data_IF_519817012316
#
_entry.id   IF_519817012316
#
_cell.length_a   1.000
_cell.length_b   1.000
_cell.length_c   1.000
_cell.angle_alpha   90.00
_cell.angle_beta   90.00
_cell.angle_gamma   90.00
#
_symmetry.space_group_name_H-M   'P 1'
#
loop_
_entity.id
_entity.type
_entity.pdbx_description
1 polymer ?
#
# COMPACT_ATOMS: atom_id res chain seq x y z
N UNK A 1 12.14 37.31 0.92
CA UNK A 1 12.73 37.70 -0.42
C UNK A 1 12.55 36.24 -1.13
N UNK A 2 11.97 36.25 -2.70
CA UNK A 2 12.01 34.91 -3.09
C UNK A 2 13.82 34.17 -3.16
N UNK A 3 14.12 33.06 -3.02
CA UNK A 3 14.98 32.36 -2.66
C UNK A 3 15.48 32.38 -4.60
N UNK A 4 16.98 32.28 -4.46
CA UNK A 4 17.36 32.61 -6.25
C UNK A 4 18.66 31.63 -6.19
N UNK A 5 19.15 31.34 -7.20
CA UNK A 5 20.34 30.23 -7.04
C UNK A 5 21.80 30.82 -6.44
N UNK A 6 22.03 32.33 -6.27
CA UNK A 6 22.80 33.31 -5.51
C UNK A 6 22.53 32.84 -3.35
N UNK A 7 21.23 32.19 -3.22
CA UNK A 7 20.75 32.26 -2.04
C UNK A 7 21.59 30.70 -1.44
N UNK A 8 21.09 29.73 -2.46
CA UNK A 8 21.38 28.41 -2.40
C UNK A 8 23.09 27.98 -2.85
N UNK A 9 23.73 28.83 -3.20
CA UNK A 9 24.94 28.55 -3.40
C UNK A 9 25.81 29.28 -2.32
N UNK A 10 25.39 30.53 -1.69
CA UNK A 10 25.70 31.02 -0.38
C UNK A 10 25.68 29.99 0.38
N UNK A 11 24.38 29.69 0.82
CA UNK A 11 24.04 28.30 2.04
C UNK A 11 25.23 26.95 1.48
N UNK A 12 25.14 26.94 0.74
CA UNK A 12 25.75 25.28 0.47
C UNK A 12 27.36 25.09 -0.43
N UNK A 13 27.89 26.49 -0.85
CA UNK A 13 29.23 26.18 -0.95
C UNK A 13 28.91 25.57 -2.58
N UNK A 14 29.62 25.02 -2.78
CA UNK A 14 29.85 23.89 -4.12
C UNK A 14 29.77 22.07 -3.41
N UNK A 15 28.49 21.91 -3.15
CA UNK A 15 28.59 20.80 -2.01
C UNK A 15 28.77 19.40 -2.73
N UNK A 16 28.83 19.51 -4.45
CA UNK A 16 29.19 18.47 -5.06
C UNK A 16 30.09 18.09 -6.05
N UNK A 17 30.90 19.45 -5.83
CA UNK A 17 31.95 19.49 -6.59
C UNK A 17 31.94 18.81 -8.30
N UNK A 18 33.00 18.97 -8.87
CA UNK A 18 32.86 18.75 -10.34
C UNK A 18 32.08 17.63 -11.38
N UNK A 19 31.75 16.63 -10.17
CA UNK A 19 31.83 15.03 -11.01
C UNK A 19 30.07 14.42 -10.42
N UNK A 20 28.95 14.73 -10.89
CA UNK A 20 28.30 13.86 -10.32
C UNK A 20 28.02 12.63 -10.11
N UNK A 21 27.20 12.30 -8.73
CA UNK A 21 27.93 11.37 -7.99
C UNK A 21 26.67 10.27 -7.74
N UNK A 22 26.80 8.72 -7.71
CA UNK A 22 25.73 8.36 -7.45
C UNK A 22 24.90 8.16 -5.57
N UNK A 23 24.08 7.91 -5.22
CA UNK A 23 23.36 8.43 -4.01
C UNK A 23 22.29 6.73 -3.61
N UNK A 24 22.93 6.34 -2.36
CA UNK A 24 21.97 5.36 -1.83
C UNK A 24 20.33 5.82 -1.35
N UNK A 25 20.69 7.15 -0.40
CA UNK A 25 19.85 7.29 0.36
C UNK A 25 20.23 8.91 0.37
N UNK A 26 19.04 9.84 -0.65
CA UNK A 26 19.59 11.02 -0.37
C UNK A 26 17.87 11.89 0.10
N UNK A 27 18.22 12.25 1.67
CA UNK A 27 16.76 13.12 2.54
C UNK A 27 17.17 14.39 2.49
N UNK A 28 16.30 15.10 1.83
CA UNK A 28 16.16 16.38 1.44
C UNK A 28 15.33 17.50 2.59
N UNK A 29 14.64 16.65 3.69
CA UNK A 29 13.32 17.04 4.60
C UNK A 29 13.90 17.36 5.55
N UNK A 30 15.26 17.81 5.76
CA UNK A 30 16.04 18.58 6.81
C UNK A 30 16.68 19.97 6.25
N UNK A 31 16.12 20.54 5.34
CA UNK A 31 15.73 21.43 4.34
C UNK A 31 14.63 22.24 4.31
N UNK A 32 14.29 22.67 5.26
CA UNK A 32 12.38 23.59 5.73
C UNK A 32 12.35 23.92 4.66
N UNK A 33 13.09 24.83 3.34
CA UNK A 33 12.97 25.81 2.77
C UNK A 33 13.28 25.47 1.37
N UNK A 34 13.44 24.43 1.18
CA UNK A 34 14.13 23.91 -0.29
C UNK A 34 12.54 24.16 -1.11
N UNK A 35 13.12 24.96 -2.06
CA UNK A 35 11.88 25.18 -3.32
C UNK A 35 12.97 24.46 -4.60
N UNK A 36 12.39 24.64 -5.78
CA UNK A 36 12.37 23.99 -7.12
C UNK A 36 13.87 24.64 -7.37
N UNK A 37 13.96 25.73 -7.25
CA UNK A 37 15.46 26.13 -7.28
C UNK A 37 16.73 26.07 -6.70
N UNK A 38 16.31 25.54 -5.01
CA UNK A 38 17.22 24.82 -3.84
C UNK A 38 17.42 23.62 -4.70
N UNK A 39 16.50 22.60 -5.03
CA UNK A 39 16.53 21.20 -5.61
C UNK A 39 17.01 21.49 -6.65
N UNK A 40 17.41 21.86 -8.01
CA UNK A 40 17.90 21.90 -9.05
C UNK A 40 19.23 22.29 -8.86
N UNK A 41 19.22 23.01 -8.06
CA UNK A 41 20.90 23.17 -7.93
C UNK A 41 21.66 22.10 -6.76
N UNK A 42 20.63 21.81 -6.21
CA UNK A 42 21.28 20.41 -5.54
C UNK A 42 21.50 19.16 -6.53
N UNK A 43 20.65 19.03 -7.50
CA UNK A 43 20.67 18.04 -8.87
C UNK A 43 21.81 17.91 -9.45
N UNK A 44 22.44 19.38 -9.52
CA UNK A 44 23.37 19.52 -10.68
C UNK A 44 24.70 18.46 -10.08
N UNK A 45 25.03 17.66 -8.75
CA UNK A 45 25.50 16.95 -8.06
C UNK A 45 25.27 15.46 -8.35
N UNK A 46 23.82 15.50 -8.79
CA UNK A 46 23.40 14.25 -8.70
C UNK A 46 23.11 13.18 -10.07
N UNK A 47 24.37 11.75 -10.40
CA UNK A 47 23.50 11.60 -11.09
C UNK A 47 22.33 10.28 -11.23
N UNK A 48 22.54 9.62 -10.02
CA UNK A 48 21.37 8.53 -9.75
C UNK A 48 21.34 8.70 -8.29
N UNK A 49 19.97 7.70 -7.53
CA UNK A 49 19.80 7.48 -6.35
C UNK A 49 18.83 6.52 -6.22
N UNK A 50 19.41 5.71 -5.44
CA UNK A 50 18.52 4.19 -4.84
C UNK A 50 16.87 5.09 -4.13
N UNK A 51 17.26 6.07 -3.63
CA UNK A 51 16.09 6.19 -3.00
C UNK A 51 16.25 8.00 -2.90
N UNK A 52 15.00 8.69 -3.14
CA UNK A 52 14.84 9.99 -2.46
C UNK A 52 14.03 10.81 -2.13
N UNK A 53 13.97 11.23 -0.77
CA UNK A 53 13.39 11.75 -0.12
C UNK A 53 12.76 13.05 -0.35
N UNK A 54 11.54 13.40 -0.90
CA UNK A 54 11.38 14.93 -0.58
C UNK A 54 9.87 15.30 0.15
N UNK A 55 9.46 14.50 0.95
CA UNK A 55 8.82 14.24 1.58
C UNK A 55 8.59 16.20 2.34
N UNK A 56 6.80 16.67 2.18
CA UNK A 56 6.66 17.68 2.99
C UNK A 56 7.62 19.08 2.43
N UNK A 57 8.11 19.19 1.56
CA UNK A 57 8.88 19.99 0.65
C UNK A 57 7.80 21.23 0.05
N UNK A 58 8.25 22.23 -0.50
CA UNK A 58 7.72 23.25 -1.40
C UNK A 58 8.11 22.80 -3.06
N UNK A 59 8.14 21.62 -2.99
CA UNK A 59 8.69 20.72 -4.74
C UNK A 59 7.13 20.94 -5.54
N UNK A 60 7.25 21.42 -6.47
CA UNK A 60 6.04 21.06 -7.56
C UNK A 60 6.91 20.29 -8.86
N UNK A 61 6.27 20.37 -9.76
CA UNK A 61 6.36 19.82 -11.24
C UNK A 61 7.65 20.44 -11.60
N UNK A 62 7.93 21.13 -11.51
CA UNK A 62 9.21 21.37 -12.11
C UNK A 62 10.48 20.84 -11.04
N UNK A 63 10.42 20.70 -10.46
CA UNK A 63 11.52 19.54 -9.81
C UNK A 63 11.31 18.15 -10.44
N UNK A 64 9.69 17.57 -10.71
CA UNK A 64 10.32 15.89 -11.52
C UNK A 64 10.38 15.74 -12.43
N UNK A 65 10.48 17.15 -13.53
CA UNK A 65 11.07 17.33 -14.73
C UNK A 65 13.02 17.02 -14.13
N UNK A 66 13.43 17.53 -13.46
CA UNK A 66 14.48 17.28 -13.10
C UNK A 66 15.45 16.04 -13.12
N UNK A 67 14.10 14.90 -12.33
CA UNK A 67 14.59 13.61 -12.31
C UNK A 67 14.47 12.85 -13.33
N UNK A 68 14.58 13.19 -14.72
CA UNK A 68 14.38 12.51 -15.84
C UNK A 68 15.64 12.40 -16.38
N UNK A 69 16.74 13.15 -16.12
CA UNK A 69 18.13 13.46 -16.35
C UNK A 69 18.82 12.63 -15.63
N UNK A 70 18.61 12.03 -14.51
CA UNK A 70 19.26 10.96 -13.50
C UNK A 70 19.11 9.74 -14.47
N UNK A 71 19.98 8.60 -14.49
CA UNK A 71 20.85 7.74 -14.75
C UNK A 71 19.59 6.64 -14.62
N UNK A 72 18.90 6.69 -12.92
CA UNK A 72 17.82 6.10 -12.08
C UNK A 72 17.48 6.70 -10.89
N UNK A 73 16.51 6.12 -10.67
CA UNK A 73 15.69 6.59 -9.26
C UNK A 73 14.26 5.42 -8.95
N UNK A 74 14.86 5.01 -8.33
CA UNK A 74 14.55 3.44 -7.53
C UNK A 74 13.39 3.93 -6.73
N UNK A 75 13.53 4.86 -5.67
CA UNK A 75 12.43 5.11 -4.67
C UNK A 75 12.08 6.84 -4.62
N UNK A 76 10.93 6.99 -4.46
CA UNK A 76 10.61 8.45 -4.84
C UNK A 76 9.57 8.96 -3.90
N UNK A 77 9.86 9.62 -3.12
CA UNK A 77 9.01 9.93 -2.20
C UNK A 77 8.76 11.60 -1.67
N UNK A 78 6.99 12.19 -2.40
CA UNK A 78 6.51 13.26 -2.12
C UNK A 78 5.48 13.60 -1.63
N UNK A 79 5.30 12.42 -0.58
CA UNK A 79 4.11 12.99 0.22
C UNK A 79 4.08 14.46 0.59
N UNK A 80 3.21 15.13 0.56
CA UNK A 80 2.95 16.15 0.90
C UNK A 80 3.39 17.48 -0.01
N UNK A 81 3.88 16.94 -0.97
CA UNK A 81 4.63 18.07 -2.38
C UNK A 81 3.65 18.70 -3.00
N UNK A 82 3.85 20.02 -3.73
CA UNK A 82 2.65 20.65 -4.58
C UNK A 82 2.74 20.07 -6.21
N UNK A 83 2.60 19.00 -6.10
CA UNK A 83 2.60 18.18 -7.43
C UNK A 83 1.37 17.85 -8.07
N UNK A 84 1.12 17.83 -9.26
CA UNK A 84 -0.70 17.64 -9.59
C UNK A 84 -0.49 16.67 -11.02
N UNK A 85 -1.60 16.21 -11.63
CA UNK A 85 -1.69 15.66 -12.85
C UNK A 85 -0.16 15.90 -14.00
N UNK A 86 -0.10 17.16 -14.21
CA UNK A 86 0.60 17.37 -15.24
C UNK A 86 2.19 17.02 -14.78
N UNK A 87 2.75 16.53 -13.78
CA UNK A 87 4.09 15.68 -13.61
C UNK A 87 4.00 14.00 -14.16
N UNK A 88 2.83 13.56 -14.29
CA UNK A 88 2.37 12.25 -14.28
C UNK A 88 3.22 11.87 -16.16
N UNK A 89 3.32 12.39 -17.02
CA UNK A 89 4.42 12.84 -17.89
C UNK A 89 5.43 11.95 -17.86
N UNK A 90 6.28 13.37 -17.00
CA UNK A 90 7.41 13.34 -16.58
C UNK A 90 8.20 12.05 -15.52
N UNK A 91 7.07 11.54 -14.57
CA UNK A 91 7.03 10.54 -13.54
C UNK A 91 7.63 9.37 -14.71
N UNK A 92 6.51 9.27 -15.82
CA UNK A 92 6.92 7.78 -16.76
C UNK A 92 8.69 7.91 -17.66
N UNK A 93 9.27 8.80 -17.63
CA UNK A 93 10.57 8.74 -17.60
C UNK A 93 11.28 7.92 -16.69
N UNK A 94 11.21 8.15 -15.45
CA UNK A 94 11.40 7.60 -14.40
C UNK A 94 11.34 6.04 -14.27
N UNK A 95 11.87 5.17 -15.19
CA UNK A 95 11.19 4.00 -15.59
C UNK A 95 11.54 2.50 -14.45
N UNK A 96 13.02 3.24 -14.09
CA UNK A 96 13.80 2.45 -12.67
C UNK A 96 13.20 2.51 -11.58
N UNK A 97 11.36 3.37 -11.27
CA UNK A 97 11.11 3.15 -9.80
C UNK A 97 10.14 1.99 -9.62
N UNK A 98 10.79 1.51 -8.34
CA UNK A 98 10.28 0.25 -8.18
C UNK A 98 8.99 0.68 -6.74
N UNK A 99 9.19 2.23 -6.17
CA UNK A 99 8.35 2.74 -4.84
C UNK A 99 8.18 4.02 -5.40
N UNK A 100 7.21 4.60 -5.15
CA UNK A 100 6.13 5.75 -5.62
C UNK A 100 5.29 6.75 -4.38
N UNK A 101 6.07 7.28 -4.09
CA UNK A 101 5.07 7.66 -2.72
C UNK A 101 4.39 9.43 -2.90
N UNK A 102 2.74 9.43 -2.82
CA UNK A 102 2.58 10.59 -3.78
C UNK A 102 1.15 11.11 -2.61
N UNK A 103 0.94 10.59 -1.51
CA UNK A 103 0.22 10.72 -0.14
C UNK A 103 -0.11 12.22 -0.42
N UNK A 104 -1.06 12.64 0.07
CA UNK A 104 -1.36 14.29 0.06
C UNK A 104 -1.11 15.09 -0.98
N UNK A 105 -1.11 14.45 -2.32
CA UNK A 105 -0.31 15.39 -3.39
C UNK A 105 -2.22 15.72 -4.09
N UNK A 106 -1.78 16.52 -5.13
CA UNK A 106 -2.84 16.62 -5.98
C UNK A 106 -3.03 15.94 -7.53
N UNK A 107 -2.04 15.07 -7.57
CA UNK A 107 -2.42 13.82 -8.43
C UNK A 107 -3.73 12.98 -8.13
N UNK A 108 -4.45 12.91 -8.95
CA UNK A 108 -5.82 12.78 -8.65
C UNK A 108 -5.95 10.96 -9.51
N UNK A 109 -6.92 9.87 -8.88
CA UNK A 109 -6.77 8.65 -9.71
C UNK A 109 -6.85 8.72 -10.83
N UNK A 110 -7.25 9.60 -11.65
CA UNK A 110 -7.16 10.36 -13.44
C UNK A 110 -5.86 10.28 -13.31
N UNK A 111 -4.76 10.80 -13.19
CA UNK A 111 -3.80 10.74 -13.96
C UNK A 111 -2.94 9.84 -13.06
N UNK A 112 -3.60 9.11 -12.11
CA UNK A 112 -2.47 7.66 -12.27
C UNK A 112 -2.54 6.80 -13.36
N UNK A 113 -4.02 6.92 -13.73
CA UNK A 113 -4.61 5.89 -14.78
C UNK A 113 -3.68 6.61 -16.61
N UNK A 114 -2.86 6.99 -15.82
CA UNK A 114 -1.29 7.70 -17.37
C UNK A 114 0.12 6.99 -16.87
N UNK A 115 0.11 6.30 -15.63
CA UNK A 115 1.06 6.19 -15.09
C UNK A 115 1.35 4.59 -16.17
N UNK A 116 1.80 4.57 -17.52
CA UNK A 116 1.33 3.38 -17.91
C UNK A 116 2.96 2.78 -18.46
N UNK A 117 4.29 3.46 -18.16
CA UNK A 117 5.58 3.15 -18.36
C UNK A 117 6.67 2.67 -17.00
N UNK A 118 5.61 2.55 -16.34
CA UNK A 118 6.49 2.03 -14.91
C UNK A 118 6.47 0.61 -14.43
N UNK A 119 6.87 -0.19 -15.37
CA UNK A 119 6.61 -1.81 -14.95
C UNK A 119 7.64 -2.46 -14.16
N UNK A 120 8.75 -1.57 -13.47
CA UNK A 120 8.91 -2.16 -12.42
C UNK A 120 8.30 -1.79 -10.87
N UNK A 121 7.80 -0.94 -11.38
CA UNK A 121 6.89 -0.37 -9.86
C UNK A 121 6.14 -1.39 -9.04
N UNK A 122 6.71 -1.47 -7.87
CA UNK A 122 6.05 -2.67 -7.27
C UNK A 122 5.34 -1.94 -5.76
N UNK A 123 5.45 -0.45 -5.85
CA UNK A 123 4.63 0.06 -4.59
C UNK A 123 4.28 1.46 -4.84
N UNK A 124 3.08 1.11 -4.47
CA UNK A 124 1.96 3.06 -5.18
C UNK A 124 1.28 3.43 -4.09
N UNK A 125 1.70 4.63 -3.25
CA UNK A 125 1.41 5.32 -2.58
C UNK A 125 0.26 5.90 -2.75
N UNK A 126 -0.82 6.38 -2.55
CA UNK A 126 -1.61 7.95 -2.66
C UNK A 126 -2.36 8.17 -1.67
N UNK A 127 -3.31 9.45 -1.90
CA UNK A 127 -4.36 9.32 -1.04
C UNK A 127 -5.92 8.93 -2.03
N UNK A 128 -6.51 9.04 -1.20
CA UNK A 128 -8.19 8.86 -1.95
C UNK A 128 -9.41 9.69 -1.18
N UNK A 129 -10.26 9.98 -1.49
CA UNK A 129 -11.29 10.98 -0.33
C UNK A 129 -12.11 9.44 0.13
N UNK A 130 -12.62 9.57 -0.70
CA UNK A 130 -13.32 7.53 -0.33
C UNK A 130 -13.13 6.94 -1.83
N UNK A 131 -12.47 5.44 -0.89
CA UNK A 131 -11.82 4.29 -1.59
C UNK A 131 -13.23 3.63 -2.57
N UNK A 132 -14.24 3.83 -1.72
CA UNK A 132 -15.57 2.99 -2.38
C UNK A 132 -15.95 4.13 -4.40
N UNK A 133 -15.76 5.42 -3.99
CA UNK A 133 -16.19 5.78 -5.19
C UNK A 133 -14.96 5.63 -6.36
N UNK A 134 -13.99 4.92 -6.65
CA UNK A 134 -13.14 4.72 -7.29
C UNK A 134 -12.62 3.11 -7.50
N UNK A 135 -13.59 2.42 -7.33
CA UNK A 135 -13.27 0.89 -7.58
C UNK A 135 -13.07 0.99 -8.69
N UNK A 136 -13.84 1.39 -9.74
CA UNK A 136 -13.58 0.82 -11.00
C UNK A 136 -12.10 0.88 -11.75
N UNK A 137 -11.59 2.78 -11.27
CA UNK A 137 -10.49 3.26 -11.68
C UNK A 137 -9.38 2.42 -10.87
N UNK A 138 -9.08 1.87 -9.50
CA UNK A 138 -8.52 0.83 -9.06
C UNK A 138 -8.41 -0.54 -10.03
N UNK A 139 -9.42 -1.04 -10.54
CA UNK A 139 -9.30 -2.31 -11.72
C UNK A 139 -8.34 -1.49 -12.65
N UNK A 140 -8.45 -0.58 -12.92
CA UNK A 140 -8.14 -0.15 -14.17
C UNK A 140 -6.77 0.41 -13.98
N UNK A 141 -5.87 0.84 -12.88
CA UNK A 141 -4.93 1.48 -12.62
C UNK A 141 -4.19 -0.27 -12.33
N UNK A 142 -4.68 -1.63 -11.83
CA UNK A 142 -4.06 -2.50 -10.72
C UNK A 142 -4.13 -3.38 -12.80
N UNK A 143 -4.88 -3.24 -13.72
CA UNK A 143 -4.55 -3.73 -15.26
C UNK A 143 -3.02 -3.05 -15.40
N UNK A 144 -3.19 -1.51 -15.43
CA UNK A 144 -1.64 -0.98 -16.16
C UNK A 144 -0.71 -1.41 -15.26
N UNK A 145 -1.14 -1.82 -13.67
CA UNK A 145 0.31 -2.03 -13.12
C UNK A 145 0.24 -3.23 -12.41
N UNK A 146 -0.22 -4.77 -13.00
CA UNK A 146 -0.44 -5.71 -12.87
C UNK A 146 0.34 -6.45 -11.26
N UNK A 147 1.39 -5.97 -11.44
CA UNK A 147 2.46 -6.42 -10.18
C UNK A 147 2.43 -5.01 -9.08
N UNK A 148 1.85 -4.21 -9.02
CA UNK A 148 2.28 -3.36 -8.15
C UNK A 148 1.30 -3.63 -7.00
N UNK A 149 1.65 -3.35 -5.85
CA UNK A 149 0.84 -3.14 -4.88
C UNK A 149 0.13 -1.64 -4.01
N UNK A 150 -0.94 -1.49 -3.96
CA UNK A 150 -1.64 -0.09 -3.90
C UNK A 150 -1.61 0.23 -2.52
N UNK A 151 -1.04 0.65 -1.82
CA UNK A 151 -1.62 2.11 -0.23
C UNK A 151 -2.30 3.05 -0.18
N UNK A 152 -3.23 2.90 0.32
CA UNK A 152 -4.05 4.05 -0.06
C UNK A 152 -4.24 4.23 1.40
N UNK A 153 -4.11 5.86 1.21
CA UNK A 153 -4.81 6.26 3.46
C UNK A 153 -3.81 5.74 4.20
N UNK A 154 -2.64 5.20 3.75
CA UNK A 154 -0.99 4.64 4.76
C UNK A 154 -1.92 3.16 4.91
N UNK A 155 -3.05 2.53 3.84
CA UNK A 155 -3.34 0.71 4.54
C UNK A 155 -3.03 0.61 3.22
N UNK A 156 -2.34 -0.81 3.42
CA UNK A 156 -2.61 -1.79 1.77
C UNK A 156 -4.15 -1.97 1.58
N UNK A 157 -3.98 -1.82 0.28
CA UNK A 157 -5.30 -2.29 -0.60
C UNK A 157 -5.65 -3.51 -1.07
N UNK A 158 -6.30 -4.55 -0.66
CA UNK A 158 -6.30 -5.46 -1.83
C UNK A 158 -7.77 -5.98 -2.35
N UNK A 159 -6.83 -6.12 -3.28
CA UNK A 159 -8.48 -6.44 -4.61
C UNK A 159 -9.18 -7.80 -4.69
N UNK A 160 -8.87 -8.66 -4.00
CA UNK A 160 -9.52 -9.67 -3.32
C UNK A 160 -10.62 -8.93 -1.60
N UNK A 161 -11.73 -9.20 -2.08
CA UNK A 161 -12.49 -9.09 -1.22
C UNK A 161 -12.36 -9.73 0.49
N UNK A 162 -11.72 -11.20 0.38
CA UNK A 162 -11.59 -12.22 1.21
C UNK A 162 -10.51 -11.58 1.81
N UNK A 163 -9.23 -11.15 1.24
CA UNK A 163 -8.29 -10.35 1.78
C UNK A 163 -8.60 -9.43 2.62
N UNK A 164 -9.41 -8.39 2.36
CA UNK A 164 -9.85 -7.12 2.83
C UNK A 164 -10.59 -7.32 4.13
N UNK A 165 -11.27 -8.73 4.28
CA UNK A 165 -11.95 -8.90 5.03
C UNK A 165 -10.85 -9.35 6.16
N UNK A 166 -10.06 -10.41 5.78
CA UNK A 166 -9.23 -10.96 6.76
C UNK A 166 -7.68 -9.58 7.63
N UNK A 167 -8.01 -8.45 6.50
CA UNK A 167 -7.10 -8.13 7.32
C UNK A 167 -7.93 -7.07 7.91
N UNK A 168 -9.04 -6.42 7.50
CA UNK A 168 -9.96 -6.35 8.28
C UNK A 168 -10.21 -6.63 9.73
N UNK A 169 -10.71 -8.40 9.83
CA UNK A 169 -10.38 -8.70 11.19
C UNK A 169 -8.97 -8.90 11.91
N UNK A 170 -7.84 -9.12 11.33
CA UNK A 170 -6.58 -9.66 11.94
C UNK A 170 -6.52 -9.21 13.20
N UNK A 171 -7.19 -8.49 14.04
CA UNK A 171 -6.56 -7.77 15.31
C UNK A 171 -7.92 -8.14 15.99
N UNK A 172 -9.16 -8.89 15.62
CA UNK A 172 -10.28 -9.20 16.26
C UNK A 172 -10.09 -10.80 17.11
N UNK A 173 -10.73 -11.07 17.82
CA UNK A 173 -10.31 -12.41 18.99
C UNK A 173 -11.50 -13.60 18.15
N UNK A 174 -11.69 -13.51 16.48
CA UNK A 174 -12.33 -14.47 16.33
C UNK A 174 -11.25 -15.39 15.89
N UNK A 175 -11.83 -16.93 15.33
CA UNK A 175 -10.81 -18.15 15.38
C UNK A 175 -11.15 -18.82 14.19
N UNK A 176 -10.22 -19.62 13.12
CA UNK A 176 -10.69 -19.83 11.96
C UNK A 176 -10.18 -21.09 11.88
N UNK A 177 -10.62 -21.90 10.82
CA UNK A 177 -10.17 -23.49 10.20
C UNK A 177 -10.65 -22.95 8.67
N UNK A 178 -9.53 -23.66 7.76
CA UNK A 178 -10.19 -24.03 6.52
C UNK A 178 -10.89 -25.44 6.27
N UNK A 179 -11.85 -25.53 5.52
CA UNK A 179 -12.40 -26.75 4.87
C UNK A 179 -11.60 -27.19 3.17
N UNK A 180 -11.03 -28.28 3.65
CA UNK A 180 -10.34 -28.72 2.46
C UNK A 180 -10.65 -29.82 2.02
N UNK A 181 -10.92 -29.55 0.67
CA UNK A 181 -11.57 -30.70 -0.36
C UNK A 181 -11.23 -32.16 0.11
N UNK A 182 -11.92 -33.07 0.36
CA UNK A 182 -12.47 -34.56 0.67
C UNK A 182 -11.10 -34.16 1.95
N UNK A 183 -11.32 -33.74 3.06
CA UNK A 183 -10.65 -33.68 4.50
C UNK A 183 -12.03 -33.66 5.38
N UNK A 184 -11.63 -34.32 6.13
CA UNK A 184 -12.65 -34.08 7.37
C UNK A 184 -12.40 -33.16 8.22
N UNK A 185 -13.60 -31.90 8.94
CA UNK A 185 -13.27 -30.91 9.58
C UNK A 185 -12.83 -30.68 10.92
N UNK A 186 -11.90 -31.93 11.56
CA UNK A 186 -12.01 -32.18 12.63
C UNK A 186 -10.68 -31.87 12.72
N UNK A 187 -10.05 -30.47 12.84
CA UNK A 187 -9.08 -29.37 13.10
C UNK A 187 -9.15 -28.50 14.26
N UNK A 188 -8.30 -28.63 14.80
CA UNK A 188 -8.36 -27.26 15.95
C UNK A 188 -8.42 -25.98 15.72
N UNK A 189 -9.06 -25.16 15.75
CA UNK A 189 -9.33 -23.39 15.76
C UNK A 189 -7.84 -22.82 15.84
N UNK A 190 -8.03 -22.04 14.81
CA UNK A 190 -6.80 -20.57 14.32
C UNK A 190 -6.60 -19.71 15.28
N UNK A 191 -6.02 -18.99 15.59
CA UNK A 191 -6.16 -17.64 16.33
C UNK A 191 -6.02 -16.62 14.67
N UNK A 192 -5.11 -17.23 13.71
CA UNK A 192 -5.17 -16.36 12.58
C UNK A 192 -5.45 -17.25 11.25
N UNK A 193 -5.83 -16.62 10.21
CA UNK A 193 -5.37 -17.31 8.67
C UNK A 193 -5.06 -15.92 8.13
N UNK A 194 -4.19 -16.26 6.94
CA UNK A 194 -3.55 -15.21 6.20
C UNK A 194 -3.38 -15.86 4.16
N UNK A 195 -3.47 -14.74 3.79
CA UNK A 195 -2.74 -15.59 2.30
C UNK A 195 -1.50 -15.36 2.29
N UNK A 196 -0.83 -16.09 2.37
CA UNK A 196 0.79 -15.85 1.96
C UNK A 196 1.34 -15.66 1.04
N UNK A 197 0.50 -15.65 -0.63
CA UNK A 197 0.87 -15.43 -2.12
C UNK A 197 -0.64 -15.58 -2.90
N UNK A 198 -0.63 -14.97 -3.53
CA UNK A 198 -2.60 -14.89 -4.51
C UNK A 198 -3.46 -16.54 -4.54
N UNK A 199 -2.32 -17.72 -4.83
CA UNK A 199 -2.73 -18.85 -4.96
C UNK A 199 -2.62 -19.67 -3.22
N UNK A 200 -2.75 -19.00 -2.46
CA UNK A 200 -2.40 -20.04 -0.83
C UNK A 200 -3.12 -19.38 0.33
N UNK A 201 -3.69 -20.34 1.03
CA UNK A 201 -4.31 -19.51 2.52
C UNK A 201 -3.19 -20.63 3.33
N UNK A 202 -3.23 -19.90 4.41
CA UNK A 202 -2.32 -20.97 5.66
C UNK A 202 -3.18 -20.27 7.00
N UNK A 203 -3.54 -20.64 8.03
CA UNK A 203 -3.83 -20.76 9.03
C UNK A 203 -2.46 -21.29 10.08
N UNK A 204 -2.44 -20.78 11.38
CA UNK A 204 -2.03 -21.29 12.71
C UNK A 204 -1.34 -23.11 12.57
N UNK A 205 -2.74 -23.56 12.16
CA UNK A 205 -2.97 -25.09 12.19
C UNK A 205 -3.16 -25.78 11.25
N UNK A 206 -3.03 -24.96 9.82
CA UNK A 206 -3.38 -25.57 8.58
C UNK A 206 -2.63 -24.81 7.58
N UNK A 207 -2.24 -25.49 6.56
CA UNK A 207 -1.61 -25.13 5.00
C UNK A 207 -0.26 -25.20 5.27
N UNK A 208 0.07 -24.21 4.32
CA UNK A 208 -0.27 -23.91 3.21
C UNK A 208 -1.25 -24.86 2.40
N UNK A 209 -2.39 -24.24 1.71
CA UNK A 209 -3.58 -24.93 0.71
C UNK A 209 -3.43 -24.16 -0.55
N UNK A 210 -3.48 -24.64 -1.49
CA UNK A 210 -4.19 -24.09 -2.50
C UNK A 210 -5.22 -23.50 -2.79
N UNK A 211 -5.83 -22.29 -3.68
CA UNK A 211 -6.88 -21.35 -3.32
C UNK A 211 -8.02 -22.40 -4.11
N UNK A 212 -7.43 -23.46 -4.77
CA UNK A 212 -8.22 -24.35 -5.50
C UNK A 212 -8.88 -25.46 -4.77
N UNK A 213 -8.08 -25.92 -3.60
CA UNK A 213 -8.58 -26.99 -3.12
C UNK A 213 -9.16 -26.80 -1.65
N UNK A 214 -9.59 -25.90 -1.35
CA UNK A 214 -9.79 -24.82 0.29
C UNK A 214 -11.67 -24.92 -0.46
N UNK A 215 -12.31 -25.21 0.11
CA UNK A 215 -14.36 -25.10 0.25
C UNK A 215 -14.62 -24.24 0.36
N UNK A 216 -14.06 -23.81 1.57
CA UNK A 216 -14.55 -22.52 2.64
C UNK A 216 -13.82 -22.05 3.70
N UNK A 217 -13.73 -21.14 4.27
CA UNK A 217 -13.30 -20.30 5.49
C UNK A 217 -14.49 -20.90 6.63
N UNK A 218 -13.95 -21.66 7.79
CA UNK A 218 -14.67 -21.24 8.94
C UNK A 218 -14.40 -20.03 9.73
N UNK A 219 -15.01 -19.18 10.05
CA UNK A 219 -14.78 -18.58 11.12
C UNK A 219 -15.67 -18.56 12.24
N UNK A 220 -15.19 -18.73 13.56
CA UNK A 220 -15.91 -18.90 14.81
C UNK A 220 -15.82 -17.44 15.03
N UNK A 221 -17.06 -16.86 15.71
CA UNK A 221 -17.51 -15.70 15.87
C UNK A 221 -17.50 -14.78 17.37
N UNK A 222 -17.30 -16.41 18.13
CA UNK A 222 -17.58 -16.46 19.62
C UNK A 222 -16.06 -15.79 20.18
N UNK A 223 -16.16 -14.83 21.19
CA UNK A 223 -15.00 -14.22 21.73
C UNK A 223 -15.35 -14.95 23.06
N UNK A 224 -14.72 -15.55 23.98
CA UNK A 224 -14.14 -16.13 25.34
C UNK A 224 -13.47 -15.13 26.14
N UNK A 225 -13.92 -14.35 27.01
CA UNK A 225 -13.26 -13.42 27.87
C UNK A 225 -13.67 -13.88 29.55
N UNK A 226 -12.17 -14.23 29.77
CA UNK A 226 -11.23 -14.66 31.29
C UNK A 226 -11.35 -13.22 31.93
N UNK A 227 -12.33 -12.53 32.74
CA UNK A 227 -12.41 -11.85 33.65
C UNK A 227 -11.79 -11.98 34.80
N UNK A 228 -10.54 -12.00 34.92
CA UNK A 228 -9.20 -12.46 36.43
C UNK A 228 -9.06 -13.65 36.84
N UNK A 229 -8.98 -13.60 37.94
CA UNK A 229 -8.45 -14.94 38.68
C UNK A 229 -9.70 -15.45 38.99
N UNK A 230 -10.94 -14.74 38.76
CA UNK A 230 -12.36 -15.88 39.45
C UNK A 230 -13.43 -15.87 38.51
N UNK A 231 -12.91 -16.86 37.49
CA UNK A 231 -13.77 -17.43 36.78
C UNK A 231 -15.68 -16.97 36.72
N UNK A 232 -15.67 -16.05 35.70
CA UNK A 232 -16.80 -16.32 35.12
C UNK A 232 -16.18 -16.17 33.62
N UNK A 233 -16.55 -16.97 32.27
CA UNK A 233 -15.98 -16.72 31.37
C UNK A 233 -17.59 -16.08 30.33
N UNK A 234 -16.96 -15.24 30.14
CA UNK A 234 -18.34 -14.18 29.16
C UNK A 234 -18.56 -14.65 27.87
N UNK A 235 -19.11 -15.05 27.25
CA UNK A 235 -18.96 -14.98 25.83
C UNK A 235 -19.77 -13.97 24.91
N UNK A 236 -18.91 -13.21 23.67
CA UNK A 236 -18.96 -11.95 23.36
C UNK A 236 -19.64 -12.58 21.86
N UNK A 237 -21.06 -12.65 21.27
CA UNK A 237 -20.84 -12.66 20.18
C UNK A 237 -21.13 -11.73 19.37
N UNK A 238 -19.83 -12.01 17.75
CA UNK A 238 -19.37 -11.09 16.82
C UNK A 238 -20.22 -11.25 15.59
N UNK A 239 -21.20 -12.36 15.42
CA UNK A 239 -21.69 -12.18 14.79
C UNK A 239 -22.25 -11.56 13.37
N UNK A 240 -23.15 -10.05 14.01
CA UNK A 240 -23.67 -9.32 13.23
C UNK A 240 -22.68 -8.17 12.50
N UNK A 241 -21.29 -8.16 13.38
CA UNK A 241 -20.18 -7.45 12.72
C UNK A 241 -19.73 -8.10 11.86
N UNK A 242 -19.40 -9.24 12.01
CA UNK A 242 -18.69 -10.14 10.74
C UNK A 242 -19.75 -9.92 9.66
N UNK A 243 -20.85 -10.47 9.78
CA UNK A 243 -21.81 -10.77 8.61
C UNK A 243 -21.80 -9.04 7.65
N UNK A 244 -22.08 -8.13 8.67
CA UNK A 244 -22.32 -6.64 8.03
C UNK A 244 -21.09 -6.57 6.93
N UNK A 245 -20.00 -6.98 7.66
CA UNK A 245 -18.53 -6.40 7.00
C UNK A 245 -18.18 -7.63 5.97
N UNK A 246 -19.11 -9.34 5.73
CA UNK A 246 -19.08 -9.70 4.47
C UNK A 246 -20.07 -9.13 3.43
N UNK A 247 -21.28 -8.73 4.04
CA UNK A 247 -22.34 -8.16 2.88
C UNK A 247 -21.43 -6.85 2.44
N UNK A 248 -20.70 -5.54 3.69
CA UNK A 248 -20.00 -4.55 2.29
C UNK A 248 -19.48 -4.77 1.29
N UNK A 249 -18.44 -6.04 1.83
CA UNK A 249 -17.45 -6.19 0.97
C UNK A 249 -17.69 -7.36 -0.55
N UNK A 250 -19.11 -8.05 -0.41
CA UNK A 250 -20.09 -8.85 -1.42
C UNK A 250 -19.14 -9.70 -1.33
N UNK A 251 -19.04 -10.77 0.16
CA UNK A 251 -17.87 -11.75 0.25
C UNK A 251 -19.65 -12.71 0.05
N UNK A 252 -19.62 -14.06 -0.46
CA UNK A 252 -20.47 -15.08 -0.28
C UNK A 252 -20.37 -15.48 0.99
N UNK A 253 -21.38 -16.02 1.84
CA UNK A 253 -21.26 -16.58 3.15
C UNK A 253 -22.38 -17.61 3.59
N UNK A 254 -22.45 -18.33 4.80
CA UNK A 254 -23.60 -18.99 5.30
C UNK A 254 -22.98 -19.31 6.85
N UNK A 255 -24.26 -18.81 7.72
CA UNK A 255 -24.36 -19.46 8.96
C UNK A 255 -24.91 -21.39 8.70
N UNK A 256 -23.81 -21.54 9.64
CA UNK A 256 -24.04 -23.42 10.08
C UNK A 256 -23.79 -23.63 11.63
N UNK A 257 -24.53 -24.22 12.15
CA UNK A 257 -24.52 -23.86 13.75
C UNK A 257 -23.44 -23.08 14.85
N UNK A 258 -23.81 -22.03 14.47
CA UNK A 258 -23.57 -20.54 14.78
C UNK A 258 -21.87 -19.96 14.35
N UNK A 259 -21.26 -20.88 13.27
CA UNK A 259 -20.50 -20.79 12.92
C UNK A 259 -20.46 -20.14 11.60
N UNK A 260 -19.79 -19.25 10.61
CA UNK A 260 -19.57 -18.14 9.71
C UNK A 260 -19.01 -18.41 8.46
N UNK A 261 -19.74 -19.46 7.30
CA UNK A 261 -18.58 -20.34 6.64
C UNK A 261 -18.79 -19.10 5.30
N UNK A 262 -17.14 -18.76 4.77
CA UNK A 262 -16.90 -17.69 3.79
C UNK A 262 -16.38 -18.66 2.84
N UNK A 263 -17.56 -18.25 1.56
CA UNK A 263 -16.81 -19.42 -0.11
C UNK A 263 -15.94 -18.12 -0.48
N UNK A 264 -14.70 -19.37 -0.70
CA UNK A 264 -13.98 -18.01 -1.58
C UNK A 264 -14.22 -18.47 -3.17
N UNK A 265 -14.56 -17.25 -3.50
CA UNK A 265 -14.20 -16.98 -4.78
C UNK A 265 -13.48 -17.37 -5.43
N UNK A 266 -13.77 -18.45 -6.66
CA UNK A 266 -12.64 -18.70 -7.96
C UNK A 266 -12.65 -18.00 -9.04
#
# INVERSE_FOLDING_TARGET
MPRNQKYWKNRFGDPFGKTQSYYHHLDLRHIDDLDDIGFAYIMEGVKGVDMLDLNELEITNESIRLLAGLDYVKELQLKGCSVDNDCVKDLNTITSLELLHLKNTNITIDGLLHLDKLTLLKTLMFSAEDVDTIKEKLLQLKNLLPQCDFVINSKPYYFDPVERFIYAVKAQPYTYRLKIKNESLNIPWSNWVIKPSDSYYETENQGPFPVNEIEWIEVDPIEERKDGKLITVKLEDHTEEIEKLLEELSIPYMEVEEIIRIYIVK
#
